data_IF_244268840430
#
_entry.id   IF_244268840430
#
_cell.length_a   1.000
_cell.length_b   1.000
_cell.length_c   1.000
_cell.angle_alpha   90.00
_cell.angle_beta   90.00
_cell.angle_gamma   90.00
#
_symmetry.space_group_name_H-M   'P 1'
#
loop_
_entity.id
_entity.type
_entity.pdbx_description
1 polymer ?
#
# COMPACT_ATOMS: atom_id res chain seq x y z
N UNK A 1 15.55 -7.88 5.99
CA UNK A 1 15.77 -8.20 4.91
C UNK A 1 16.96 -7.63 3.99
N UNK A 2 18.01 -8.64 3.53
CA UNK A 2 18.73 -7.93 2.76
C UNK A 2 18.53 -7.78 1.18
N UNK A 3 18.57 -6.81 0.13
CA UNK A 3 17.95 -6.57 -0.89
C UNK A 3 18.02 -7.45 -1.91
N UNK A 4 19.07 -8.11 -1.93
CA UNK A 4 19.64 -9.72 -3.00
C UNK A 4 18.46 -10.95 -2.57
N UNK A 5 17.88 -10.79 -1.31
CA UNK A 5 16.99 -11.99 -0.69
C UNK A 5 15.59 -11.29 -1.13
N UNK A 6 15.42 -10.15 -1.41
CA UNK A 6 14.01 -9.66 -1.94
C UNK A 6 13.19 -10.17 -2.96
N UNK A 7 12.10 -11.23 -2.87
CA UNK A 7 11.19 -11.24 -4.01
C UNK A 7 10.90 -10.35 -5.02
N UNK A 8 10.46 -10.50 -6.04
CA UNK A 8 10.70 -9.99 -7.42
C UNK A 8 9.42 -10.87 -7.80
N UNK A 9 8.04 -10.10 -7.84
CA UNK A 9 6.90 -11.07 -8.55
C UNK A 9 6.98 -10.20 -9.87
N UNK A 10 6.62 -10.92 -10.66
CA UNK A 10 5.86 -10.56 -12.28
C UNK A 10 4.62 -10.45 -12.08
N UNK A 11 3.79 -9.27 -12.34
CA UNK A 11 2.19 -9.28 -11.70
C UNK A 11 1.70 -8.63 -14.11
N UNK A 12 1.48 -9.98 -14.26
CA UNK A 12 1.22 -9.94 -15.93
C UNK A 12 -0.36 -10.28 -16.19
N UNK A 13 -1.50 -9.97 -17.44
CA UNK A 13 -2.47 -10.37 -17.28
C UNK A 13 -3.59 -9.16 -16.82
N UNK A 14 -5.22 -9.63 -16.67
CA UNK A 14 -5.71 -8.60 -16.26
C UNK A 14 -5.54 -7.66 -14.46
N UNK A 15 -6.54 -7.32 -14.46
CA UNK A 15 -6.16 -6.37 -13.23
C UNK A 15 -6.57 -7.62 -11.91
N UNK A 16 -7.64 -8.19 -11.72
CA UNK A 16 -7.88 -9.61 -10.91
C UNK A 16 -6.74 -10.91 -11.08
N UNK A 17 -6.49 -10.76 -12.14
CA UNK A 17 -5.47 -12.11 -12.15
C UNK A 17 -4.15 -11.62 -11.94
N UNK A 18 -3.63 -10.36 -12.09
CA UNK A 18 -2.89 -9.37 -11.33
C UNK A 18 -2.63 -10.01 -9.86
N UNK A 19 -3.53 -9.68 -9.28
CA UNK A 19 -3.72 -9.83 -7.95
C UNK A 19 -3.79 -11.05 -7.75
N UNK A 20 -4.46 -12.07 -8.40
CA UNK A 20 -4.30 -13.63 -7.96
C UNK A 20 -2.82 -13.69 -7.80
N UNK A 21 -1.71 -13.53 -8.95
CA UNK A 21 -0.70 -13.89 -8.48
C UNK A 21 0.18 -13.08 -7.78
N UNK A 22 0.22 -12.41 -7.39
CA UNK A 22 0.44 -11.80 -6.34
C UNK A 22 -0.13 -12.32 -4.83
N UNK A 23 -1.48 -12.33 -5.05
CA UNK A 23 -1.48 -12.83 -3.53
C UNK A 23 -1.18 -14.87 -3.38
N UNK A 24 -1.47 -15.11 -4.40
CA UNK A 24 -0.87 -16.95 -4.34
C UNK A 24 0.37 -16.90 -4.68
N UNK A 25 1.45 -15.70 -4.77
CA UNK A 25 2.81 -16.42 -4.67
C UNK A 25 3.27 -15.87 -3.66
N UNK A 26 2.29 -15.26 -2.43
CA UNK A 26 3.11 -14.48 -1.48
C UNK A 26 2.04 -14.42 -0.29
N UNK A 27 1.00 -15.44 -0.49
CA UNK A 27 0.31 -16.14 0.50
C UNK A 27 0.58 -16.34 1.39
N UNK A 28 1.91 -16.71 2.11
CA UNK A 28 2.30 -16.88 3.77
C UNK A 28 3.17 -15.86 3.83
N UNK A 29 3.87 -15.09 2.94
CA UNK A 29 3.88 -13.54 3.31
C UNK A 29 3.00 -12.64 3.93
N UNK A 30 2.15 -12.68 3.21
CA UNK A 30 0.55 -11.88 3.61
C UNK A 30 0.13 -12.63 4.73
N UNK A 31 -0.21 -13.83 5.02
CA UNK A 31 -0.84 -14.12 6.36
C UNK A 31 0.23 -13.96 7.73
N UNK A 32 1.48 -13.77 7.69
CA UNK A 32 2.28 -13.19 8.53
C UNK A 32 2.84 -11.93 8.76
N UNK A 33 2.46 -11.17 7.87
CA UNK A 33 2.19 -9.24 7.76
C UNK A 33 0.90 -9.05 8.89
N UNK A 34 0.25 -9.72 7.99
CA UNK A 34 -1.40 -9.56 8.51
C UNK A 34 -1.35 -9.95 9.95
N UNK A 35 -0.77 -11.05 10.40
CA UNK A 35 -1.05 -11.46 12.01
C UNK A 35 -0.52 -10.43 12.75
N UNK A 36 0.47 -9.81 12.26
CA UNK A 36 1.43 -8.77 13.13
C UNK A 36 0.57 -7.53 13.04
N UNK A 37 0.27 -7.30 11.89
CA UNK A 37 -0.47 -5.80 11.85
C UNK A 37 -1.60 -5.72 12.67
N UNK A 38 -2.86 -7.18 13.08
CA UNK A 38 -3.75 -7.50 14.02
C UNK A 38 -3.46 -7.11 15.06
N UNK A 39 -1.94 -7.76 15.41
CA UNK A 39 -1.26 -7.62 17.06
C UNK A 39 -1.31 -6.41 17.26
N UNK A 40 -0.55 -5.63 15.97
CA UNK A 40 -0.33 -4.37 16.59
C UNK A 40 -1.79 -3.23 16.92
N UNK A 41 -2.65 -3.69 15.79
CA UNK A 41 -4.14 -2.76 15.72
C UNK A 41 -4.72 -3.05 17.22
N UNK A 42 -4.63 -4.43 17.96
CA UNK A 42 -5.39 -5.01 18.97
C UNK A 42 -4.64 -4.17 20.25
N UNK A 43 -3.54 -4.20 20.13
CA UNK A 43 -2.34 -3.80 21.28
C UNK A 43 -2.71 -1.73 21.36
N UNK A 44 -2.86 -1.28 20.01
CA UNK A 44 -3.14 -0.07 19.73
C UNK A 44 -4.59 0.08 20.02
N UNK A 45 -5.30 -0.06 19.84
CA UNK A 45 -6.64 0.18 19.87
C UNK A 45 -7.71 -0.54 21.14
N UNK A 46 -7.16 -1.24 21.93
CA UNK A 46 -7.82 -1.28 23.13
C UNK A 46 -9.04 -2.78 22.70
N UNK A 47 -9.08 -2.93 21.21
CA UNK A 47 -10.22 -4.05 21.12
C UNK A 47 -9.67 -4.84 19.92
N UNK A 48 -10.70 -5.49 20.30
CA UNK A 48 -10.34 -7.17 18.59
C UNK A 48 -10.15 -6.34 17.65
N UNK A 49 -9.30 -6.43 17.15
CA UNK A 49 -8.82 -6.43 15.35
C UNK A 49 -10.00 -6.22 14.53
N UNK A 50 -10.74 -7.46 14.33
CA UNK A 50 -11.65 -7.24 13.55
C UNK A 50 -13.07 -6.34 13.60
N UNK A 51 -13.24 -6.16 15.13
CA UNK A 51 -14.02 -5.37 15.68
C UNK A 51 -13.67 -3.84 14.99
N UNK A 52 -12.01 -3.43 15.15
CA UNK A 52 -11.44 -2.48 14.90
C UNK A 52 -11.81 -1.91 13.13
N UNK A 53 -11.58 -3.37 12.69
CA UNK A 53 -11.73 -2.84 10.95
C UNK A 53 -12.66 -2.49 10.24
N UNK A 54 -13.66 -3.35 11.21
CA UNK A 54 -15.28 -3.23 10.56
C UNK A 54 -15.66 -2.01 10.87
N UNK A 55 -15.95 -1.25 12.47
CA UNK A 55 -15.67 0.11 12.33
C UNK A 55 -14.93 0.93 11.45
N UNK A 56 -13.72 0.53 11.36
CA UNK A 56 -13.03 1.32 10.12
C UNK A 56 -13.60 1.49 8.80
N UNK A 57 -14.26 0.18 8.20
CA UNK A 57 -14.56 0.70 7.25
C UNK A 57 -16.37 0.99 7.34
N UNK A 58 -17.08 0.51 8.27
CA UNK A 58 -18.08 1.43 8.54
C UNK A 58 -18.08 3.26 8.44
N UNK A 59 -17.29 3.35 9.30
CA UNK A 59 -17.07 5.06 9.25
C UNK A 59 -16.45 5.80 7.62
N UNK A 60 -15.72 4.96 7.76
CA UNK A 60 -15.74 5.37 5.69
C UNK A 60 -16.27 5.25 4.44
N UNK A 61 -15.68 5.62 3.51
CA UNK A 61 -16.34 5.39 2.36
C UNK A 61 -15.80 5.84 0.76
N UNK A 62 -14.79 5.14 0.62
CA UNK A 62 -13.53 5.15 -0.40
C UNK A 62 -14.19 4.22 -1.37
N UNK A 63 -14.87 3.36 -1.69
CA UNK A 63 -15.44 2.51 -2.68
C UNK A 63 -15.97 3.42 -4.28
N UNK A 64 -16.47 4.40 -3.70
CA UNK A 64 -17.04 5.56 -4.62
C UNK A 64 -16.30 5.83 -5.36
N UNK A 65 -15.01 6.62 -4.33
CA UNK A 65 -13.96 7.35 -4.97
C UNK A 65 -12.52 6.06 -5.84
N UNK A 66 -12.67 4.87 -5.53
CA UNK A 66 -11.93 3.96 -6.12
C UNK A 66 -12.54 3.70 -7.22
N UNK A 67 -13.82 3.18 -7.40
CA UNK A 67 -14.52 2.65 -8.72
C UNK A 67 -14.53 4.21 -9.93
N UNK A 68 -14.64 5.18 -9.03
CA UNK A 68 -14.79 6.86 -10.35
C UNK A 68 -13.24 6.36 -10.87
N UNK A 69 -11.87 6.70 -10.10
CA UNK A 69 -10.53 7.08 -10.45
C UNK A 69 -9.89 6.09 -10.57
N UNK A 70 -9.94 4.61 -10.02
CA UNK A 70 -9.12 3.87 -10.05
C UNK A 70 -9.87 2.48 -9.99
N UNK A 71 -10.80 1.94 -10.86
CA UNK A 71 -11.82 0.75 -10.85
C UNK A 71 -10.81 -0.66 -10.61
N UNK A 72 -9.66 -0.45 -12.03
CA UNK A 72 -8.86 -1.80 -12.16
C UNK A 72 -8.14 -2.05 -10.85
N UNK A 73 -7.96 -0.98 -9.80
CA UNK A 73 -7.54 -1.86 -8.80
C UNK A 73 -8.23 -2.26 -7.27
N UNK A 74 -9.20 -2.10 -7.89
CA UNK A 74 -9.95 -2.91 -6.64
C UNK A 74 -10.44 -4.16 -7.41
N UNK A 75 -10.49 -4.81 -8.62
CA UNK A 75 -10.54 -6.00 -8.78
C UNK A 75 -9.06 -6.33 -8.76
N UNK A 76 -7.62 -5.77 -8.70
CA UNK A 76 -6.51 -6.11 -8.26
C UNK A 76 -6.48 -6.81 -6.68
N UNK A 77 -7.31 -5.78 -5.82
CA UNK A 77 -7.74 -6.11 -4.32
C UNK A 77 -8.23 -7.23 -4.33
N UNK A 78 -9.21 -7.69 -5.42
CA UNK A 78 -10.06 -8.97 -5.33
C UNK A 78 -9.25 -10.43 -5.24
N UNK A 79 -8.51 -10.21 -6.31
CA UNK A 79 -7.32 -10.98 -6.94
C UNK A 79 -6.38 -11.08 -5.84
N UNK A 80 -5.73 -9.97 -4.73
CA UNK A 80 -5.36 -10.31 -4.15
C UNK A 80 -5.65 -11.38 -3.03
N UNK A 81 -7.05 -10.77 -2.29
CA UNK A 81 -7.73 -11.66 -1.38
C UNK A 81 -8.14 -13.08 -2.02
N UNK A 82 -8.24 -12.96 -3.22
CA UNK A 82 -8.86 -14.37 -3.38
C UNK A 82 -7.71 -15.36 -3.48
N UNK A 83 -6.54 -15.13 -3.98
CA UNK A 83 -4.86 -15.58 -4.00
C UNK A 83 -4.37 -15.58 -2.72
N UNK A 84 -4.18 -14.81 -1.81
CA UNK A 84 -3.91 -14.91 -0.40
C UNK A 84 -4.66 -16.09 0.57
N UNK A 85 -6.22 -16.08 0.16
CA UNK A 85 -7.19 -16.40 0.91
C UNK A 85 -7.16 -16.04 2.45
N UNK A 86 -7.86 -14.84 1.62
CA UNK A 86 -7.83 -13.37 3.31
C UNK A 86 -9.63 -12.55 2.70
N UNK A 87 -10.64 -11.96 3.75
CA UNK A 87 -11.55 -11.38 3.03
C UNK A 87 -10.89 -10.61 2.27
N UNK A 88 -11.89 -10.00 1.18
CA UNK A 88 -11.87 -8.83 0.45
C UNK A 88 -11.68 -7.74 1.66
N UNK A 89 -12.69 -7.25 2.25
CA UNK A 89 -12.53 -5.93 3.36
C UNK A 89 -11.50 -6.34 4.29
N UNK A 90 -10.68 -6.94 4.37
CA UNK A 90 -9.71 -7.55 5.46
C UNK A 90 -8.00 -6.69 4.22
N UNK A 91 -8.19 -7.53 3.02
CA UNK A 91 -7.37 -6.95 2.14
C UNK A 91 -7.27 -5.43 1.53
N UNK A 92 -8.45 -5.05 1.67
CA UNK A 92 -8.56 -3.57 1.11
C UNK A 92 -8.27 -2.86 2.27
N UNK A 93 -8.77 -2.67 3.72
CA UNK A 93 -8.27 -2.06 4.83
C UNK A 93 -6.80 -1.80 5.31
N UNK A 94 -6.52 -3.41 4.85
CA UNK A 94 -4.79 -3.45 4.72
C UNK A 94 -3.98 -2.51 3.75
N UNK A 95 -4.72 -2.30 2.33
CA UNK A 95 -4.50 -1.48 1.38
C UNK A 95 -4.85 0.02 1.71
N UNK A 96 -5.68 0.58 2.89
CA UNK A 96 -6.25 1.90 3.54
C UNK A 96 -4.67 2.15 4.53
N UNK A 97 -3.50 1.80 4.30
CA UNK A 97 -3.07 1.64 5.89
C UNK A 97 -2.89 3.29 6.02
N UNK A 98 -2.69 4.27 5.59
CA UNK A 98 -2.64 5.65 5.72
C UNK A 98 -3.82 6.09 5.68
N UNK A 99 -4.28 5.64 6.11
CA UNK A 99 -6.46 5.76 6.20
C UNK A 99 -6.40 5.27 7.31
N UNK A 100 -6.58 3.78 7.92
CA UNK A 100 -6.27 3.37 9.01
C UNK A 100 -5.53 4.52 10.50
N UNK A 101 -3.97 4.77 9.90
CA UNK A 101 -3.92 5.22 11.31
C UNK A 101 -3.93 6.71 11.02
N UNK A 102 -4.69 7.65 10.48
CA UNK A 102 -5.64 8.67 10.87
C UNK A 102 -6.49 8.34 11.00
N UNK A 103 -7.30 7.38 11.21
CA UNK A 103 -8.61 6.97 11.77
C UNK A 103 -8.53 6.57 13.35
N UNK A 104 -7.20 5.35 13.21
CA UNK A 104 -7.02 4.96 14.79
C UNK A 104 -6.40 6.23 15.62
N UNK A 105 -6.40 7.31 15.25
CA UNK A 105 -5.39 8.64 16.02
C UNK A 105 -6.77 9.41 15.76
N UNK A 106 -7.69 9.29 15.36
CA UNK A 106 -9.38 9.81 15.88
C UNK A 106 -10.50 9.23 16.77
N UNK A 107 -10.02 8.10 16.41
CA UNK A 107 -10.84 7.52 17.38
C UNK A 107 -10.65 7.01 18.61
N UNK A 108 -9.13 7.01 19.16
CA UNK A 108 -8.76 7.66 20.40
C UNK A 108 -8.31 9.09 21.08
N UNK A 109 -9.11 9.76 20.21
CA UNK A 109 -8.94 11.27 20.71
C UNK A 109 -7.75 12.16 20.55
N UNK A 110 -7.18 11.39 19.84
CA UNK A 110 -5.50 12.32 19.41
C UNK A 110 -4.55 11.80 21.11
N UNK A 111 -5.62 10.85 21.91
CA UNK A 111 -4.67 10.89 23.15
C UNK A 111 -3.14 9.74 22.88
N UNK A 112 -3.73 9.01 21.72
CA UNK A 112 -2.41 8.21 21.14
C UNK A 112 -1.32 9.23 20.58
N UNK A 113 -0.88 10.30 21.60
CA UNK A 113 0.39 11.57 21.63
C UNK A 113 1.33 10.78 21.95
N UNK A 114 2.04 9.79 20.86
CA UNK A 114 3.31 9.19 20.95
C UNK A 114 3.59 9.88 19.38
N UNK A 115 5.15 9.89 19.06
CA UNK A 115 5.75 9.51 17.98
C UNK A 115 5.38 7.67 17.30
N UNK A 116 4.31 8.10 16.18
CA UNK A 116 4.13 6.97 15.70
C UNK A 116 5.40 6.33 15.21
N UNK A 117 6.55 6.41 15.50
CA UNK A 117 7.86 5.92 14.56
C UNK A 117 8.10 6.13 12.90
N UNK A 118 6.70 6.59 12.56
CA UNK A 118 6.68 6.68 11.28
C UNK A 118 7.64 8.08 10.46
N UNK A 119 8.42 7.48 9.83
CA UNK A 119 8.91 8.71 9.28
C UNK A 119 9.84 8.59 7.28
N UNK A 120 9.56 8.96 6.81
CA UNK A 120 10.02 9.32 5.71
C UNK A 120 10.73 10.68 5.10
N UNK A 121 11.71 10.23 4.13
CA UNK A 121 12.46 10.98 3.76
C UNK A 121 12.54 10.77 2.54
N UNK A 122 12.18 11.77 1.56
CA UNK A 122 11.95 11.67 -0.01
C UNK A 122 13.66 12.87 -0.36
N UNK A 123 14.27 12.42 -1.79
CA UNK A 123 14.60 13.42 -2.32
C UNK A 123 15.21 13.27 -3.58
N UNK A 124 14.78 14.13 -4.28
CA UNK A 124 14.81 14.41 -5.68
C UNK A 124 15.98 15.74 -6.39
N UNK A 125 16.28 14.93 -7.66
CA UNK A 125 17.56 15.70 -8.36
C UNK A 125 17.35 15.79 -10.15
N UNK A 126 16.92 17.04 -10.04
CA UNK A 126 16.74 17.27 -11.74
C UNK A 126 17.68 16.88 -12.74
N UNK A 127 17.67 15.98 -13.61
CA UNK A 127 18.65 15.99 -14.84
C UNK A 127 19.46 17.23 -15.08
N UNK A 128 21.15 16.67 -14.89
CA UNK A 128 21.94 18.21 -15.16
C UNK A 128 22.91 17.07 -15.44
N UNK A 129 23.71 18.00 -16.84
CA UNK A 129 25.57 17.75 -17.13
C UNK A 129 25.43 16.42 -17.62
N UNK A 130 24.30 15.85 -18.26
CA UNK A 130 24.27 14.44 -19.10
C UNK A 130 24.15 13.26 -18.05
N UNK A 131 23.38 13.74 -16.56
CA UNK A 131 23.14 13.29 -15.42
C UNK A 131 21.26 12.63 -15.71
N UNK A 132 20.67 11.16 -15.51
CA UNK A 132 19.28 11.71 -15.12
C UNK A 132 19.01 12.21 -14.32
N UNK A 133 17.21 12.44 -13.80
CA UNK A 133 16.78 12.68 -12.77
C UNK A 133 17.15 11.50 -11.47
N UNK A 134 17.55 11.98 -10.54
CA UNK A 134 17.61 10.82 -9.29
C UNK A 134 16.30 11.13 -8.26
N UNK A 135 15.52 9.92 -8.00
CA UNK A 135 14.69 10.19 -7.29
C UNK A 135 15.04 9.15 -5.78
N UNK A 136 15.00 9.28 -4.71
CA UNK A 136 15.14 7.97 -3.96
C UNK A 136 14.61 8.44 -2.74
N UNK A 137 14.17 7.59 -1.62
CA UNK A 137 13.39 7.49 -0.21
C UNK A 137 13.96 6.45 1.20
N UNK A 138 13.48 7.01 1.96
CA UNK A 138 13.55 6.22 3.10
C UNK A 138 11.95 6.11 3.38
N UNK A 139 11.78 4.47 3.64
CA UNK A 139 10.23 4.02 3.88
C UNK A 139 10.52 3.95 5.29
N UNK A 140 10.19 4.50 6.60
CA UNK A 140 10.66 4.20 7.46
C UNK A 140 9.20 3.76 8.30
N UNK A 141 8.16 2.72 8.18
CA UNK A 141 6.97 2.73 8.84
C UNK A 141 7.37 1.49 9.71
N UNK A 142 6.06 1.07 10.77
CA UNK A 142 6.02 -0.28 11.74
C UNK A 142 6.61 -1.08 11.68
N UNK A 143 7.51 -2.11 12.62
CA UNK A 143 8.70 -2.48 12.56
C UNK A 143 8.46 -3.82 11.89
N UNK A 144 6.78 -4.47 12.41
CA UNK A 144 6.39 -5.63 11.62
C UNK A 144 6.42 -5.62 10.41
N UNK A 145 6.50 -4.63 9.41
CA UNK A 145 6.71 -5.05 7.95
C UNK A 145 7.84 -5.38 7.87
N UNK A 146 9.02 -5.65 8.45
CA UNK A 146 10.52 -5.55 8.12
C UNK A 146 10.72 -7.11 8.15
N UNK A 147 11.05 -7.81 6.71
CA UNK A 147 11.19 -9.02 5.89
C UNK A 147 10.19 -9.35 5.31
N UNK A 148 9.31 -8.54 5.45
CA UNK A 148 7.86 -8.77 3.98
C UNK A 148 8.07 -7.95 3.14
N UNK A 149 9.19 -7.12 3.09
CA UNK A 149 9.56 -6.68 1.49
C UNK A 149 9.29 -6.86 0.35
N UNK A 150 8.89 -6.98 -0.88
CA UNK A 150 8.62 -6.86 -2.07
C UNK A 150 9.02 -6.20 -3.25
N UNK A 151 9.57 -6.93 -3.96
CA UNK A 151 9.41 -5.92 -5.79
C UNK A 151 8.62 -6.49 -6.40
N UNK A 152 7.17 -5.51 -7.06
CA UNK A 152 6.45 -6.12 -7.72
C UNK A 152 6.87 -5.47 -9.18
N UNK A 153 7.07 -6.48 -10.24
CA UNK A 153 7.15 -5.84 -11.72
C UNK A 153 5.83 -5.99 -12.65
N UNK A 154 4.93 -4.84 -12.28
CA UNK A 154 3.86 -4.55 -12.99
C UNK A 154 3.96 -4.50 -14.84
N UNK A 155 3.16 -5.22 -15.29
CA UNK A 155 3.26 -4.44 -16.69
C UNK A 155 1.33 -4.69 -16.96
N UNK A 156 1.11 -3.06 -17.27
CA UNK A 156 0.29 -2.81 -18.05
C UNK A 156 -0.17 -3.09 -19.83
N UNK A 157 -0.85 -4.35 -20.20
CA UNK A 157 -0.62 -4.56 -21.75
C UNK A 157 -2.09 -3.35 -22.50
N UNK A 158 -2.92 -2.56 -21.64
CA UNK A 158 -3.70 -1.73 -22.43
C UNK A 158 -2.60 -0.25 -22.59
N UNK A 159 -1.58 -0.27 -21.76
CA UNK A 159 -0.83 1.26 -21.97
C UNK A 159 0.44 0.62 -22.69
N UNK A 160 1.03 -0.81 -22.27
CA UNK A 160 2.03 -1.23 -22.49
C UNK A 160 3.32 -0.82 -21.47
N UNK A 161 2.88 -0.11 -20.47
CA UNK A 161 3.67 0.42 -19.38
C UNK A 161 4.38 -0.61 -18.69
N UNK A 162 5.27 -0.91 -17.77
CA UNK A 162 6.02 -1.58 -17.25
C UNK A 162 6.72 -0.60 -15.78
N UNK A 163 5.75 -1.22 -14.80
CA UNK A 163 5.90 -0.28 -13.84
C UNK A 163 6.71 -1.37 -12.52
N UNK A 164 7.80 -0.40 -11.86
CA UNK A 164 8.76 -1.24 -10.75
C UNK A 164 8.19 -0.83 -9.31
N UNK A 165 7.32 -1.54 -8.34
CA UNK A 165 7.14 -0.99 -7.31
C UNK A 165 7.76 -1.54 -6.15
N UNK A 166 8.28 -0.76 -5.02
CA UNK A 166 8.28 -1.44 -4.06
C UNK A 166 7.36 -1.50 -3.09
N UNK A 167 7.30 -2.66 -2.43
CA UNK A 167 6.04 -3.04 -1.58
C UNK A 167 6.42 -3.54 -0.43
N UNK A 168 5.34 -3.85 0.61
CA UNK A 168 5.23 -4.63 1.54
C UNK A 168 4.11 -6.11 1.40
N UNK A 169 4.05 -7.24 1.26
CA UNK A 169 3.30 -8.03 1.08
C UNK A 169 2.20 -7.75 1.22
N UNK A 170 1.36 -7.94 0.14
CA UNK A 170 -0.10 -7.67 0.54
C UNK A 170 -0.65 -6.26 0.02
N UNK A 171 0.33 -5.11 0.10
CA UNK A 171 -0.29 -4.13 0.04
C UNK A 171 0.54 -3.91 -1.93
N UNK A 172 -0.29 -3.05 -2.46
CA UNK A 172 -0.37 -2.33 -3.82
C UNK A 172 0.88 -1.49 -4.41
N UNK A 173 1.59 -0.88 -3.34
CA UNK A 173 2.76 -0.09 -3.47
C UNK A 173 3.12 0.73 -2.54
N UNK A 174 4.48 0.87 -2.30
CA UNK A 174 4.64 2.36 -1.47
C UNK A 174 5.34 3.33 -2.09
N UNK A 175 6.43 3.10 -2.96
CA UNK A 175 7.03 3.61 -3.77
C UNK A 175 7.75 2.74 -5.67
N UNK A 176 7.55 3.54 -6.01
CA UNK A 176 7.87 3.06 -7.22
C UNK A 176 8.35 3.87 -8.70
N UNK A 177 8.56 3.50 -9.86
CA UNK A 177 8.61 3.87 -10.88
C UNK A 177 8.31 3.44 -12.51
N UNK A 178 8.02 3.70 -13.49
CA UNK A 178 7.73 2.97 -14.89
C UNK A 178 8.82 3.46 -15.87
N UNK A 179 8.48 2.68 -17.26
CA UNK A 179 9.18 3.19 -18.52
C UNK A 179 9.06 3.65 -19.16
N UNK A 180 7.54 4.95 -18.79
CA UNK A 180 7.41 6.09 -19.04
C UNK A 180 7.77 7.52 -18.67
N UNK A 181 8.95 6.92 -17.69
CA UNK A 181 9.73 7.98 -16.56
C UNK A 181 8.84 8.58 -15.76
N UNK A 182 7.69 8.02 -14.76
CA UNK A 182 8.05 9.20 -13.88
C UNK A 182 7.85 7.66 -12.73
N UNK A 183 7.86 8.53 -11.63
CA UNK A 183 8.55 7.78 -10.42
C UNK A 183 7.67 8.87 -9.15
N UNK A 184 7.73 7.65 -8.59
CA UNK A 184 6.48 8.12 -6.92
C UNK A 184 7.50 8.10 -5.52
N UNK A 185 7.52 9.03 -5.17
CA UNK A 185 7.70 8.42 -3.47
C UNK A 185 6.27 8.69 -2.81
N UNK A 186 6.10 8.63 -1.30
CA UNK A 186 4.52 8.91 -0.65
C UNK A 186 5.93 8.98 0.83
N UNK A 187 5.07 10.43 1.37
CA UNK A 187 5.57 10.68 3.09
C UNK A 187 3.84 10.94 3.35
N UNK A 188 3.84 10.28 4.26
CA UNK A 188 2.55 10.28 5.18
C UNK A 188 2.59 11.48 5.93
N UNK A 189 1.27 12.41 6.18
CA UNK A 189 1.03 13.69 6.38
C UNK A 189 0.23 13.63 7.72
N UNK A 190 0.47 13.15 8.64
CA UNK A 190 -0.73 12.86 9.36
C UNK A 190 -1.45 14.17 9.97
N UNK A 191 -0.66 15.31 10.18
CA UNK A 191 -1.57 16.82 9.73
C UNK A 191 -2.27 17.25 9.23
N UNK A 192 -2.51 17.01 8.22
CA UNK A 192 -3.06 17.44 6.81
C UNK A 192 -4.54 17.12 6.84
N UNK A 193 -5.50 17.94 6.47
CA UNK A 193 -6.64 17.37 6.46
C UNK A 193 -6.87 15.94 5.48
N UNK A 194 -8.06 15.45 6.00
CA UNK A 194 -8.46 14.07 4.84
C UNK A 194 -9.97 13.73 4.78
N UNK A 195 -9.82 12.94 4.33
CA UNK A 195 -11.42 12.64 3.48
C UNK A 195 -11.46 11.64 4.07
N UNK A 196 -12.89 11.24 4.99
CA UNK A 196 -13.49 9.46 4.86
C UNK A 196 -14.04 8.88 3.96
N UNK A 197 -14.34 10.20 2.34
CA UNK A 197 -14.51 9.74 1.17
C UNK A 197 -14.01 9.86 0.32
N UNK A 198 -12.43 10.19 0.32
CA UNK A 198 -11.49 10.53 -1.05
C UNK A 198 -10.72 9.25 -1.66
N UNK A 199 -10.16 8.98 -2.38
CA UNK A 199 -9.45 8.21 -3.02
C UNK A 199 -8.61 7.32 -2.04
N UNK A 200 -7.92 6.79 -1.32
CA UNK A 200 -6.99 6.32 -0.49
C UNK A 200 -5.47 6.40 -1.00
N UNK A 201 -4.56 6.66 -0.35
CA UNK A 201 -2.88 7.10 -1.08
C UNK A 201 -2.99 5.68 -1.76
N UNK A 202 -2.68 4.50 -1.33
CA UNK A 202 -2.46 3.43 -1.92
C UNK A 202 -2.44 3.08 -3.65
N UNK A 203 -4.14 4.15 -3.25
CA UNK A 203 -4.79 3.73 -4.82
C UNK A 203 -4.37 5.23 -5.88
N UNK A 204 -4.38 6.00 -5.22
CA UNK A 204 -3.79 7.49 -5.89
C UNK A 204 -2.34 7.21 -6.65
N UNK A 205 -1.44 6.50 -5.58
CA UNK A 205 0.01 6.31 -5.75
C UNK A 205 -0.11 5.32 -6.97
N UNK A 206 -0.76 4.14 -6.93
CA UNK A 206 -0.75 3.04 -8.09
C UNK A 206 -1.49 3.88 -9.71
N UNK A 207 -2.81 4.85 -9.26
CA UNK A 207 -3.14 5.47 -10.53
C UNK A 207 -2.62 6.37 -11.25
N UNK A 208 -1.29 6.85 -10.46
CA UNK A 208 0.03 7.53 -11.07
C UNK A 208 1.41 6.56 -11.85
N UNK A 209 1.46 5.44 -11.21
CA UNK A 209 2.17 4.68 -12.28
C UNK A 209 1.73 4.04 -13.31
N UNK A 210 0.63 4.02 -13.68
CA UNK A 210 -0.63 3.66 -14.24
C UNK A 210 0.07 4.66 -15.91
N UNK A 211 0.17 5.88 -15.88
CA UNK A 211 0.52 7.10 -16.04
C UNK A 211 1.53 7.42 -17.23
#
# INVERSE_FOLDING_TARGET
MRTQDMPVVALIGGPRERGRIYGESQRDAIAGIMALWYDDIGTAQGIAPDAYLAEFLENTNFLPAIERWTPDTMEEIGGMAEGAGVSQDTMLAFNCMDEEWWYGRERLAGKAGGDDGNHCSALAVAAKDGHPTYVAQTMDIAGWSEGFQVLLRYHDERTGITSLMFSVAGMLMLTGMNDAGVAVCCNTLLQLERRRDGLPVQFVTRGILAQ
#
